data_IF_434008162034
#
_entry.id   IF_434008162034
#
_cell.length_a   1.000
_cell.length_b   1.000
_cell.length_c   1.000
_cell.angle_alpha   90.00
_cell.angle_beta   90.00
_cell.angle_gamma   90.00
#
_symmetry.space_group_name_H-M   'P 1'
#
loop_
_entity.id
_entity.type
_entity.pdbx_description
1 polymer ?
#
# COMPACT_ATOMS: atom_id res chain seq x y z
N UNK A 1 -16.76 -8.65 13.94
CA UNK A 1 -15.43 -8.20 12.99
C UNK A 1 -16.74 -6.78 12.34
N UNK A 2 -16.41 -5.83 12.28
CA UNK A 2 -16.92 -4.67 11.76
C UNK A 2 -16.30 -4.90 10.14
N UNK A 3 -17.05 -5.41 8.61
CA UNK A 3 -16.48 -5.35 7.02
C UNK A 3 -16.09 -4.00 6.85
N UNK A 4 -15.14 -3.94 6.61
CA UNK A 4 -14.61 -2.46 6.05
C UNK A 4 -15.19 -1.82 5.20
N UNK A 5 -15.87 -1.16 5.20
CA UNK A 5 -16.63 -0.21 4.02
C UNK A 5 -15.78 0.76 3.21
N UNK A 6 -15.61 0.30 1.91
CA UNK A 6 -14.81 1.16 1.10
C UNK A 6 -15.79 2.47 0.42
N UNK A 7 -16.20 3.09 0.83
CA UNK A 7 -17.58 4.07 0.39
C UNK A 7 -17.41 5.02 1.73
N UNK A 8 -16.72 4.46 3.25
CA UNK A 8 -16.51 4.97 3.92
C UNK A 8 -15.45 6.14 3.82
N UNK A 9 -15.52 7.39 5.07
CA UNK A 9 -14.44 8.80 4.80
C UNK A 9 -13.23 7.99 5.40
N UNK A 10 -13.22 6.84 6.01
CA UNK A 10 -11.94 6.41 7.00
C UNK A 10 -11.22 5.65 5.47
N UNK A 11 -11.80 5.14 4.73
CA UNK A 11 -11.22 4.27 3.12
C UNK A 11 -10.88 5.57 2.19
N UNK A 12 -11.78 6.22 2.42
CA UNK A 12 -11.24 7.83 1.58
C UNK A 12 -9.66 8.51 2.27
N UNK A 13 -9.74 8.43 3.76
CA UNK A 13 -8.43 9.24 3.80
C UNK A 13 -7.87 7.90 3.63
N UNK A 14 -7.76 6.92 3.80
CA UNK A 14 -6.70 5.47 3.47
C UNK A 14 -5.91 6.01 1.98
N UNK A 15 -7.03 5.78 1.26
CA UNK A 15 -6.37 5.78 -0.45
C UNK A 15 -5.91 7.34 -0.28
N UNK A 16 -5.63 8.57 -0.10
CA UNK A 16 -5.23 9.62 0.20
C UNK A 16 -3.81 9.79 1.10
N UNK A 17 -3.94 8.99 2.15
CA UNK A 17 -2.69 8.49 2.71
C UNK A 17 -2.12 7.97 1.88
N UNK A 18 -2.22 7.06 1.06
CA UNK A 18 -1.35 6.10 0.18
C UNK A 18 -0.98 7.16 -0.87
N UNK A 19 -1.45 7.85 -1.46
CA UNK A 19 -1.72 9.36 -2.24
C UNK A 19 -0.19 9.88 -2.30
N UNK A 20 -0.65 10.73 -0.63
CA UNK A 20 0.13 11.63 -0.42
C UNK A 20 1.34 10.83 0.44
N UNK A 21 1.57 9.89 0.71
CA UNK A 21 3.06 9.20 0.91
C UNK A 21 3.70 8.78 0.07
N UNK A 22 3.43 8.10 -1.17
CA UNK A 22 3.61 7.90 -2.40
C UNK A 22 4.34 9.76 -2.90
N UNK A 23 4.14 10.49 -2.69
CA UNK A 23 3.89 11.77 -3.82
C UNK A 23 5.73 12.38 -2.35
N UNK A 24 4.99 12.08 -0.98
CA UNK A 24 5.70 13.15 -0.44
C UNK A 24 7.21 12.15 -0.31
N UNK A 25 7.62 10.61 -0.91
CA UNK A 25 8.49 9.99 -0.91
C UNK A 25 9.68 10.42 -1.79
N UNK A 26 8.30 10.75 -3.18
CA UNK A 26 9.65 10.99 -4.37
C UNK A 26 9.65 12.27 -4.42
N UNK A 27 9.17 13.36 -3.75
CA UNK A 27 9.48 14.84 -3.98
C UNK A 27 10.46 14.99 -2.60
N UNK A 28 10.70 14.17 -1.60
CA UNK A 28 12.03 14.02 -0.64
C UNK A 28 13.21 13.45 -1.01
N UNK A 29 12.87 12.66 -1.90
CA UNK A 29 14.22 11.49 -2.55
C UNK A 29 14.50 12.25 -4.33
N UNK A 30 13.55 13.54 -4.55
CA UNK A 30 13.90 14.31 -5.79
C UNK A 30 13.95 13.82 -7.04
N UNK A 31 12.78 12.14 -7.06
CA UNK A 31 13.10 11.27 -7.86
C UNK A 31 12.38 10.11 -7.59
N UNK A 32 11.45 9.81 -8.97
CA UNK A 32 10.33 8.50 -8.81
C UNK A 32 9.56 8.94 -9.56
N UNK A 33 8.51 7.88 -9.75
CA UNK A 33 7.23 8.05 -10.26
C UNK A 33 5.77 8.47 -9.77
N UNK A 34 5.55 9.71 -8.79
CA UNK A 34 4.03 9.64 -8.56
C UNK A 34 2.87 9.25 -9.34
N UNK A 35 2.82 9.68 -10.08
CA UNK A 35 1.31 9.47 -11.14
C UNK A 35 0.94 7.90 -10.86
N UNK A 36 1.40 6.84 -11.06
CA UNK A 36 1.08 5.49 -10.98
C UNK A 36 0.50 5.09 -9.86
N UNK A 37 1.45 5.36 -8.84
CA UNK A 37 0.77 5.02 -6.86
C UNK A 37 -0.41 5.91 -6.87
N UNK A 38 -0.38 7.67 -7.35
CA UNK A 38 -1.41 8.02 -7.35
C UNK A 38 -3.03 7.48 -7.86
N UNK A 39 -2.72 7.02 -8.94
CA UNK A 39 -3.88 5.89 -9.34
C UNK A 39 -4.27 5.32 -9.08
N UNK A 40 -3.40 4.05 -8.72
CA UNK A 40 -3.27 2.77 -8.35
C UNK A 40 -3.86 2.44 -6.67
N UNK A 41 -3.79 3.70 -5.59
CA UNK A 41 -4.13 3.83 -4.45
C UNK A 41 -5.42 3.48 -4.14
N UNK A 42 -6.28 3.47 -4.60
CA UNK A 42 -8.07 3.04 -4.47
C UNK A 42 -7.71 1.68 -4.49
N UNK A 43 -7.46 1.09 -5.86
CA UNK A 43 -7.57 -0.23 -6.02
C UNK A 43 -6.94 -1.16 -5.19
N UNK A 44 -5.63 -0.76 -4.96
CA UNK A 44 -4.67 -1.44 -4.07
C UNK A 44 -4.80 -1.20 -2.46
N UNK A 45 -5.74 0.02 -2.19
CA UNK A 45 -6.29 -0.57 -1.01
C UNK A 45 -7.34 -1.74 -0.32
N UNK A 46 -8.41 -1.58 -1.65
CA UNK A 46 -8.86 -2.71 -1.92
C UNK A 46 -8.26 -4.10 -1.40
N UNK A 47 -7.34 -4.42 -2.55
CA UNK A 47 -6.72 -5.68 -2.96
C UNK A 47 -5.95 -6.05 -1.29
N UNK A 48 -5.09 -4.71 -0.38
CA UNK A 48 -4.76 -5.07 0.25
C UNK A 48 -5.27 -5.48 1.76
N UNK A 49 -6.41 -4.53 1.84
CA UNK A 49 -7.40 -5.05 3.00
C UNK A 49 -8.68 -5.56 3.22
N UNK A 50 -9.11 -6.59 1.42
CA UNK A 50 -10.31 -7.76 1.47
C UNK A 50 -10.08 -8.68 0.90
N UNK A 51 -8.83 -8.64 0.42
CA UNK A 51 -8.69 -10.22 -0.35
C UNK A 51 -7.52 -10.50 0.22
N UNK A 52 -6.16 -9.90 0.35
CA UNK A 52 -5.26 -10.21 0.49
C UNK A 52 -5.12 -10.72 1.70
N UNK A 53 -4.52 -12.62 1.84
CA UNK A 53 -4.24 -13.49 3.02
C UNK A 53 -2.54 -13.20 3.00
N UNK A 54 -2.33 -12.38 4.24
CA UNK A 54 -1.05 -12.44 4.47
C UNK A 54 -0.65 -11.96 5.98
N UNK A 55 0.25 -11.92 6.41
CA UNK A 55 0.70 -11.66 7.90
C UNK A 55 1.81 -10.77 7.82
N UNK A 56 1.28 -9.13 7.98
CA UNK A 56 2.60 -8.33 7.43
C UNK A 56 4.12 -8.55 8.56
N UNK A 57 3.98 -9.08 10.07
CA UNK A 57 4.84 -9.56 10.53
C UNK A 57 6.21 -10.90 10.16
N UNK A 58 5.39 -11.62 9.38
CA UNK A 58 5.71 -12.83 8.88
C UNK A 58 5.49 -12.82 7.47
N UNK A 59 6.22 -12.08 6.93
CA UNK A 59 6.38 -12.06 5.49
C UNK A 59 6.82 -12.94 4.46
N UNK A 60 7.31 -14.53 5.52
CA UNK A 60 7.98 -15.55 4.82
C UNK A 60 6.99 -16.91 4.77
N UNK A 61 5.91 -16.39 5.24
CA UNK A 61 4.56 -17.39 5.84
C UNK A 61 4.38 -18.07 4.43
N UNK A 62 4.55 -19.56 4.60
CA UNK A 62 4.39 -20.19 3.09
C UNK A 62 3.20 -19.80 2.08
N UNK A 63 1.82 -19.90 3.10
CA UNK A 63 0.49 -19.94 2.30
C UNK A 63 -0.12 -18.40 2.52
N UNK A 64 0.96 -17.35 2.38
CA UNK A 64 0.62 -15.90 2.27
C UNK A 64 0.04 -16.06 0.41
N UNK A 65 -0.63 -15.01 0.10
CA UNK A 65 -0.79 -14.62 -1.33
C UNK A 65 0.44 -13.72 -1.61
N UNK A 66 0.41 -14.05 -3.06
CA UNK A 66 1.55 -13.45 -3.43
C UNK A 66 1.48 -12.18 -4.42
N UNK A 67 2.07 -10.95 -3.94
CA UNK A 67 1.95 -9.73 -4.26
C UNK A 67 2.75 -9.57 -5.30
N UNK A 68 2.61 -8.94 -6.66
CA UNK A 68 4.10 -8.84 -7.92
C UNK A 68 3.81 -7.38 -8.35
N UNK A 69 4.41 -6.45 -8.25
CA UNK A 69 4.49 -5.46 -8.70
C UNK A 69 4.58 -5.47 -10.28
N UNK A 70 4.59 -5.68 -10.96
CA UNK A 70 5.44 -5.81 -12.70
C UNK A 70 5.64 -4.78 -12.87
N UNK A 71 4.31 -3.90 -12.59
CA UNK A 71 5.06 -1.84 -13.18
C UNK A 71 5.74 -1.17 -11.99
N UNK A 72 7.13 -2.09 -12.06
CA UNK A 72 8.42 -1.83 -10.50
C UNK A 72 8.55 -0.26 -10.30
N UNK A 73 8.27 0.62 -11.56
CA UNK A 73 8.58 1.98 -11.01
C UNK A 73 8.07 2.56 -10.19
N UNK A 74 6.77 1.61 -9.90
CA UNK A 74 5.95 2.51 -8.96
C UNK A 74 5.96 1.86 -7.49
N UNK A 75 7.57 1.75 -7.26
CA UNK A 75 8.06 0.87 -5.91
C UNK A 75 7.59 1.76 -4.77
N UNK A 76 7.46 3.31 -4.70
CA UNK A 76 6.72 4.05 -3.39
C UNK A 76 5.59 3.15 -2.91
N UNK A 77 4.72 2.96 -4.25
CA UNK A 77 3.32 2.02 -3.45
C UNK A 77 3.35 0.85 -2.96
N UNK A 78 4.40 0.30 -3.32
CA UNK A 78 4.80 -0.88 -2.47
C UNK A 78 5.06 -0.81 -0.99
N UNK A 79 6.50 0.18 -1.24
CA UNK A 79 6.47 0.52 0.48
C UNK A 79 5.38 0.92 1.08
N UNK A 80 5.11 2.23 0.81
CA UNK A 80 3.84 2.63 1.31
C UNK A 80 2.97 1.45 1.68
N UNK A 81 2.53 0.57 1.17
CA UNK A 81 1.60 -0.93 1.48
C UNK A 81 2.21 -1.57 2.80
N UNK A 82 3.49 -1.95 2.45
CA UNK A 82 4.34 -2.79 3.91
C UNK A 82 4.49 -1.73 4.80
N UNK A 83 4.73 -0.28 4.92
CA UNK A 83 4.48 0.18 5.89
C UNK A 83 3.51 0.37 6.61
N UNK A 84 1.97 0.83 5.78
CA UNK A 84 1.05 0.93 6.22
C UNK A 84 0.35 -0.64 6.82
N UNK A 85 0.90 -1.52 6.07
CA UNK A 85 0.41 -2.87 6.96
C UNK A 85 1.29 -3.43 8.09
N UNK A 86 1.95 -2.51 8.73
CA UNK A 86 2.78 -2.95 10.12
C UNK A 86 4.01 -3.80 9.74
N UNK A 87 4.48 -3.59 8.39
CA UNK A 87 5.66 -4.98 8.43
C UNK A 87 6.80 -4.32 9.18
N UNK A 88 7.51 -5.42 9.73
CA UNK A 88 8.57 -4.74 10.88
C UNK A 88 9.83 -4.25 10.66
N UNK A 89 10.18 -4.62 8.77
CA UNK A 89 11.53 -4.27 8.75
C UNK A 89 10.81 -2.80 7.51
N UNK A 90 10.00 -2.28 7.70
CA UNK A 90 9.68 -0.86 7.14
C UNK A 90 8.47 0.15 7.50
N UNK A 91 9.44 0.59 8.51
CA UNK A 91 9.37 1.81 9.86
C UNK A 91 9.94 3.26 9.15
N UNK A 92 9.34 4.01 9.38
CA UNK A 92 9.68 5.54 9.99
C UNK A 92 10.46 5.89 10.81
#
# INVERSE_FOLDING_TARGET
MKEFDVQSSLAQLAANTIRLLCVDMVEKAKSGHPGMPCGAADYTLVLWTKFLRYNPTVPDWPDRDRFVLSAGHGSTLLYTMLHLSGNPKMTM
#
